data_IF_949944085551
#
_entry.id   IF_949944085551
#
_cell.length_a   1.000
_cell.length_b   1.000
_cell.length_c   1.000
_cell.angle_alpha   90.00
_cell.angle_beta   90.00
_cell.angle_gamma   90.00
#
_symmetry.space_group_name_H-M   'P 1'
#
loop_
_entity.id
_entity.type
_entity.pdbx_description
1 polymer ?
#
# COMPACT_ATOMS: atom_id res chain seq x y z
N UNK A 1 -27.24 14.35 17.57
CA UNK A 1 -25.85 14.96 17.18
C UNK A 1 -25.13 14.38 16.48
N UNK A 2 -24.52 15.00 15.46
CA UNK A 2 -23.50 14.52 14.68
C UNK A 2 -22.24 14.88 14.78
N UNK A 3 -21.58 13.67 15.30
CA UNK A 3 -19.44 13.37 14.82
C UNK A 3 -19.36 12.13 14.99
N UNK A 4 -19.43 12.05 13.28
CA UNK A 4 -17.75 11.68 13.68
C UNK A 4 -17.86 11.12 11.33
N UNK A 5 -17.00 12.05 10.76
CA UNK A 5 -17.07 12.32 9.35
C UNK A 5 -15.58 12.30 8.98
N UNK A 6 -14.24 11.95 9.86
CA UNK A 6 -12.90 11.81 9.73
C UNK A 6 -12.01 10.82 9.66
N UNK A 7 -12.77 9.67 9.45
CA UNK A 7 -12.20 8.14 9.29
C UNK A 7 -12.25 7.37 7.90
N UNK A 8 -13.16 8.04 7.12
CA UNK A 8 -13.31 7.36 5.61
C UNK A 8 -12.37 7.88 4.68
N UNK A 9 -11.69 8.43 4.96
CA UNK A 9 -10.51 9.05 3.85
C UNK A 9 -9.59 8.10 3.98
N UNK A 10 -8.80 7.37 4.78
CA UNK A 10 -8.29 6.46 4.70
C UNK A 10 -7.85 5.20 3.76
N UNK A 11 -9.09 4.69 3.51
CA UNK A 11 -9.89 3.47 3.54
C UNK A 11 -10.37 3.39 1.58
N UNK A 12 -10.44 4.36 1.14
CA UNK A 12 -11.33 4.61 -0.02
C UNK A 12 -10.13 4.45 -0.91
N UNK A 13 -8.70 5.24 -0.97
CA UNK A 13 -7.66 5.59 -1.31
C UNK A 13 -6.85 4.20 -1.54
N UNK A 14 -7.10 2.99 -0.60
CA UNK A 14 -6.55 2.02 -0.83
C UNK A 14 -7.64 0.83 -1.64
N UNK A 15 -8.30 1.56 -2.11
CA UNK A 15 -9.23 0.14 -3.19
C UNK A 15 -9.47 1.20 -4.50
N UNK A 16 -8.73 1.81 -4.54
CA UNK A 16 -9.01 2.49 -6.39
C UNK A 16 -7.30 2.21 -7.01
N UNK A 17 -6.31 1.98 -6.20
CA UNK A 17 -5.23 1.24 -6.60
C UNK A 17 -5.36 -0.15 -7.18
N UNK A 18 -5.90 -1.11 -6.70
CA UNK A 18 -5.99 -2.39 -7.13
C UNK A 18 -5.73 -2.64 -8.77
N UNK A 19 -6.66 -2.08 -9.63
CA UNK A 19 -7.28 -2.40 -10.68
C UNK A 19 -6.35 -1.91 -11.86
N UNK A 20 -4.77 -1.03 -12.38
CA UNK A 20 -4.31 -0.68 -13.22
C UNK A 20 -2.87 -1.12 -13.05
N UNK A 21 -2.29 -1.80 -12.07
CA UNK A 21 -0.77 -1.54 -12.38
C UNK A 21 -0.41 -3.30 -12.16
N UNK A 22 -0.69 -4.42 -12.84
CA UNK A 22 -0.03 -5.56 -13.03
C UNK A 22 1.33 -5.27 -14.04
N UNK A 23 1.87 -4.15 -13.94
CA UNK A 23 3.70 -3.85 -15.15
C UNK A 23 4.06 -3.03 -13.74
N UNK A 24 3.76 -2.30 -12.76
CA UNK A 24 4.54 -1.11 -11.87
C UNK A 24 4.05 -1.45 -10.55
N UNK A 25 4.49 -2.18 -9.48
CA UNK A 25 4.22 -2.10 -7.92
C UNK A 25 4.59 -0.56 -7.62
N UNK A 26 3.36 -0.14 -6.64
CA UNK A 26 2.86 1.19 -6.52
C UNK A 26 2.92 1.15 -4.95
N UNK A 27 3.85 2.03 -4.09
CA UNK A 27 3.12 2.40 -2.70
C UNK A 27 1.86 2.91 -2.23
N UNK A 28 1.27 1.91 -1.26
CA UNK A 28 -0.46 2.58 -1.27
C UNK A 28 -0.50 3.47 -0.51
N UNK A 29 0.63 3.85 0.27
CA UNK A 29 0.76 4.81 1.28
C UNK A 29 0.93 6.48 0.57
N UNK A 30 2.15 6.43 -0.12
CA UNK A 30 2.78 7.45 -0.46
C UNK A 30 2.61 7.64 -2.06
N UNK A 31 2.06 6.35 -2.51
CA UNK A 31 2.41 6.45 -4.19
C UNK A 31 3.52 5.86 -5.17
N UNK A 32 4.38 6.10 -4.61
CA UNK A 32 5.76 5.82 -4.93
C UNK A 32 5.70 4.38 -5.48
N UNK A 33 6.90 4.36 -7.00
CA UNK A 33 6.93 2.92 -7.38
C UNK A 33 8.84 2.42 -7.11
N UNK A 34 9.00 3.18 -6.04
CA UNK A 34 10.52 2.43 -4.90
C UNK A 34 9.86 1.28 -3.91
N UNK A 35 9.65 0.23 -4.99
CA UNK A 35 9.26 -0.82 -3.71
C UNK A 35 10.37 -1.98 -3.76
N UNK A 36 10.50 -2.68 -2.80
CA UNK A 36 11.43 -3.73 -2.57
C UNK A 36 10.77 -4.95 -1.86
N UNK A 37 11.10 -6.05 -2.91
CA UNK A 37 10.67 -7.46 -2.15
C UNK A 37 10.93 -7.95 -1.46
N UNK A 38 10.75 -8.38 -0.46
CA UNK A 38 11.57 -9.48 0.33
C UNK A 38 11.23 -10.73 0.62
N UNK A 39 11.92 -11.56 0.24
CA UNK A 39 11.60 -12.98 0.40
C UNK A 39 11.18 -13.40 1.80
N UNK A 40 10.24 -13.53 2.76
CA UNK A 40 10.00 -14.11 3.66
C UNK A 40 10.59 -16.16 3.93
N UNK A 41 10.85 -16.55 5.28
CA UNK A 41 11.88 -17.55 5.32
C UNK A 41 10.38 -18.77 4.69
N UNK A 42 9.62 -18.59 4.71
CA UNK A 42 8.40 -19.41 4.63
C UNK A 42 7.81 -19.33 3.12
N UNK A 43 8.64 -18.73 2.27
CA UNK A 43 8.34 -18.42 1.03
C UNK A 43 7.61 -17.29 1.02
N UNK A 44 6.66 -16.20 1.79
CA UNK A 44 5.94 -15.78 1.36
C UNK A 44 6.74 -14.34 1.25
N UNK A 45 5.74 -13.83 0.62
CA UNK A 45 6.68 -11.70 -0.55
C UNK A 45 5.66 -11.29 0.55
N UNK A 46 6.94 -10.28 1.23
CA UNK A 46 6.55 -9.03 1.63
C UNK A 46 7.38 -7.72 1.31
N UNK A 47 6.81 -6.38 0.96
CA UNK A 47 6.74 -5.73 0.48
C UNK A 47 7.29 -4.59 0.81
N UNK A 48 8.44 -4.02 0.91
CA UNK A 48 8.66 -2.60 1.51
C UNK A 48 9.00 -1.34 0.82
N UNK A 49 8.28 -0.08 0.87
CA UNK A 49 8.40 1.42 0.45
C UNK A 49 9.82 1.71 0.22
N UNK A 50 10.74 1.91 -0.46
CA UNK A 50 12.26 2.47 0.29
C UNK A 50 11.83 3.84 0.21
N UNK A 51 10.95 4.42 -0.23
CA UNK A 51 11.17 6.16 0.11
C UNK A 51 10.05 6.85 1.09
N UNK A 52 8.91 5.66 1.80
CA UNK A 52 8.19 6.21 2.65
C UNK A 52 8.37 5.49 4.21
N UNK A 53 9.14 3.94 3.74
CA UNK A 53 9.07 3.28 4.85
C UNK A 53 7.38 2.10 5.37
N UNK A 54 6.68 2.27 4.32
CA UNK A 54 5.35 1.58 4.74
C UNK A 54 5.85 -0.21 3.85
N UNK A 55 5.22 -0.59 5.08
CA UNK A 55 5.57 -2.25 4.59
C UNK A 55 4.34 -2.78 4.32
N UNK A 56 3.71 -3.92 3.47
CA UNK A 56 2.45 -4.58 3.47
C UNK A 56 2.94 -6.30 2.54
N UNK A 57 2.10 -6.96 2.77
CA UNK A 57 2.30 -8.18 3.05
C UNK A 57 1.37 -8.96 1.62
#
# INVERSE_FOLDING_TARGET
MPASILEEVGHLLGSAVTRNTATRLLCPSCGSGHVAQVLGDNGGISYVCTACGHSWS
#
